data_IF_306348622989
#
_entry.id   IF_306348622989
#
_cell.length_a   1.000
_cell.length_b   1.000
_cell.length_c   1.000
_cell.angle_alpha   90.00
_cell.angle_beta   90.00
_cell.angle_gamma   90.00
#
_symmetry.space_group_name_H-M   'P 1'
#
loop_
_entity.id
_entity.type
_entity.pdbx_description
1 polymer ?
#
# COMPACT_ATOMS: atom_id res chain seq x y z
N UNK A 1 22.48 -31.67 39.06
CA UNK A 1 21.95 -31.96 37.77
C UNK A 1 20.50 -30.95 37.25
N UNK A 2 19.55 -30.96 38.21
CA UNK A 2 18.21 -30.28 37.98
C UNK A 2 18.12 -28.47 37.95
N UNK A 3 19.57 -27.99 38.39
CA UNK A 3 19.02 -26.52 37.94
C UNK A 3 20.01 -26.27 36.95
N UNK A 4 20.79 -26.84 35.93
CA UNK A 4 21.30 -26.73 34.53
C UNK A 4 20.50 -26.18 33.68
N UNK A 5 18.93 -27.38 33.78
CA UNK A 5 18.58 -27.70 32.82
C UNK A 5 17.25 -26.54 32.70
N UNK A 6 16.92 -25.86 34.60
CA UNK A 6 15.96 -25.27 34.76
C UNK A 6 16.43 -24.13 34.11
N UNK A 7 18.03 -23.59 33.88
CA UNK A 7 18.31 -22.05 32.93
C UNK A 7 18.45 -22.31 31.52
N UNK A 8 18.54 -23.49 30.91
CA UNK A 8 18.59 -23.98 29.77
C UNK A 8 16.79 -23.94 29.28
N UNK A 9 16.23 -24.20 30.09
CA UNK A 9 14.89 -23.92 29.60
C UNK A 9 14.21 -22.12 29.65
N UNK A 10 14.65 -22.16 30.64
CA UNK A 10 14.92 -20.56 30.74
C UNK A 10 15.28 -19.22 29.89
N UNK A 11 16.91 -19.81 29.53
CA UNK A 11 17.07 -19.06 28.39
C UNK A 11 16.30 -18.98 26.82
N UNK A 12 16.21 -20.56 26.70
CA UNK A 12 15.34 -20.70 25.35
C UNK A 12 14.15 -20.29 25.26
N UNK A 13 13.43 -20.21 26.80
CA UNK A 13 12.51 -19.04 26.26
C UNK A 13 12.47 -17.74 26.23
N UNK A 14 13.22 -17.22 26.92
CA UNK A 14 14.04 -15.87 26.45
C UNK A 14 14.51 -15.28 25.12
N UNK A 15 14.88 -16.68 24.98
CA UNK A 15 15.70 -16.60 23.20
C UNK A 15 14.24 -16.40 22.30
N UNK A 16 13.39 -17.25 22.42
CA UNK A 16 12.21 -17.40 21.77
C UNK A 16 11.51 -16.11 21.45
N UNK A 17 11.47 -15.51 22.90
CA UNK A 17 10.66 -14.18 22.80
C UNK A 17 11.21 -12.88 22.47
N UNK A 18 12.70 -13.23 22.80
CA UNK A 18 13.59 -11.83 22.10
C UNK A 18 13.52 -11.97 20.54
N UNK A 19 13.35 -13.74 20.46
CA UNK A 19 13.21 -13.45 18.83
C UNK A 19 11.79 -13.34 18.26
N UNK A 20 10.48 -13.36 18.72
CA UNK A 20 9.39 -13.12 18.84
C UNK A 20 9.24 -11.39 18.59
N UNK A 21 9.97 -10.51 19.90
CA UNK A 21 9.68 -9.41 19.72
C UNK A 21 10.91 -8.65 18.41
N UNK A 22 12.06 -9.32 17.74
CA UNK A 22 12.82 -8.91 16.92
C UNK A 22 11.68 -9.03 15.22
N UNK A 23 10.89 -10.07 15.48
CA UNK A 23 10.22 -10.09 14.27
C UNK A 23 8.81 -9.35 14.39
N UNK A 24 8.93 -8.81 15.23
CA UNK A 24 7.55 -7.64 14.95
C UNK A 24 7.81 -6.36 13.79
N UNK A 25 8.84 -6.38 13.03
CA UNK A 25 9.32 -5.60 12.13
C UNK A 25 9.48 -5.72 10.82
N UNK A 26 9.41 -7.24 10.40
CA UNK A 26 9.57 -7.55 9.32
C UNK A 26 8.36 -8.01 8.37
N UNK A 27 7.91 -6.93 7.37
CA UNK A 27 6.89 -7.56 6.85
C UNK A 27 7.09 -8.07 5.93
N UNK A 28 6.51 -9.60 5.85
CA UNK A 28 6.70 -10.60 4.54
C UNK A 28 5.77 -10.73 3.64
N UNK A 29 6.15 -10.14 2.49
CA UNK A 29 4.99 -10.36 1.10
C UNK A 29 4.87 -11.79 0.57
N UNK A 30 3.81 -12.14 0.32
CA UNK A 30 3.44 -13.54 0.08
C UNK A 30 2.08 -13.52 -0.41
N UNK A 31 1.42 -14.21 -1.59
CA UNK A 31 0.51 -14.90 -1.90
C UNK A 31 0.55 -16.05 -2.18
N UNK A 32 0.69 -16.93 -1.37
CA UNK A 32 0.33 -18.53 -1.19
C UNK A 32 -0.62 -18.63 -0.96
N UNK A 33 -1.23 -19.73 -2.44
CA UNK A 33 -2.58 -20.45 -2.42
C UNK A 33 -3.80 -19.15 -3.07
N UNK A 34 -2.80 -17.82 -3.31
CA UNK A 34 -4.04 -16.07 -3.98
C UNK A 34 -3.15 -16.11 -5.30
N UNK A 35 -2.08 -16.50 -5.76
CA UNK A 35 -1.44 -16.31 -7.15
C UNK A 35 -1.75 -16.80 -8.01
N UNK A 36 -2.86 -17.52 -8.13
CA UNK A 36 -3.54 -18.25 -9.05
C UNK A 36 -3.18 -17.63 -10.79
N UNK A 37 -2.45 -18.39 -11.72
CA UNK A 37 -2.67 -17.62 -12.88
C UNK A 37 -3.38 -18.18 -13.97
N UNK A 38 -3.43 -17.28 -15.22
CA UNK A 38 -4.12 -17.60 -16.59
C UNK A 38 -4.55 -19.27 -16.52
N UNK A 39 -3.25 -20.07 -16.74
CA UNK A 39 -3.35 -20.89 -17.49
C UNK A 39 -4.35 -22.15 -16.54
N UNK A 40 -4.22 -21.92 -15.16
CA UNK A 40 -5.09 -22.65 -14.13
C UNK A 40 -6.21 -22.43 -14.07
N UNK A 41 -6.27 -21.09 -13.57
CA UNK A 41 -7.80 -20.58 -14.01
C UNK A 41 -8.10 -19.08 -14.48
N UNK A 42 -9.13 -19.27 -16.12
CA UNK A 42 -9.15 -18.29 -16.46
C UNK A 42 -10.15 -17.37 -16.18
N UNK A 43 -10.65 -16.09 -16.50
CA UNK A 43 -10.91 -15.32 -15.84
C UNK A 43 -12.73 -15.75 -16.68
N UNK A 44 -13.33 -15.65 -15.67
CA UNK A 44 -14.77 -15.61 -16.68
C UNK A 44 -15.68 -14.60 -16.06
N UNK A 45 -15.67 -13.21 -15.40
CA UNK A 45 -16.08 -12.34 -15.23
C UNK A 45 -17.17 -11.57 -16.18
N UNK A 46 -17.58 -10.50 -16.11
CA UNK A 46 -18.43 -9.78 -17.03
C UNK A 46 -17.53 -8.76 -18.06
N UNK A 47 -17.44 -8.74 -19.37
CA UNK A 47 -16.78 -7.71 -19.88
C UNK A 47 -17.02 -6.63 -19.08
N UNK A 48 -16.01 -5.69 -19.62
CA UNK A 48 -15.64 -4.12 -19.36
C UNK A 48 -16.90 -3.61 -19.00
N UNK A 49 -17.45 -2.64 -17.94
CA UNK A 49 -18.41 -1.73 -17.58
C UNK A 49 -17.14 -0.86 -16.45
N UNK A 50 -17.81 0.35 -16.62
CA UNK A 50 -17.30 1.48 -16.49
C UNK A 50 -18.00 1.23 -14.83
N UNK A 51 -18.00 1.57 -13.46
CA UNK A 51 -18.46 1.38 -12.61
C UNK A 51 -19.47 2.81 -12.27
N UNK A 52 -20.92 2.67 -12.04
CA UNK A 52 -21.66 3.42 -11.51
C UNK A 52 -21.00 4.81 -10.72
N UNK A 53 -21.25 6.23 -11.06
CA UNK A 53 -20.86 7.31 -10.43
C UNK A 53 -21.56 7.82 -9.29
N UNK A 54 -22.40 6.40 -9.15
CA UNK A 54 -22.71 6.64 -7.58
C UNK A 54 -22.33 5.62 -6.99
N UNK A 55 -21.89 4.87 -7.06
CA UNK A 55 -21.05 3.98 -6.25
C UNK A 55 -19.33 4.03 -5.99
N UNK A 56 -19.11 5.52 -6.15
CA UNK A 56 -17.90 6.33 -5.49
C UNK A 56 -17.93 8.14 -5.30
N UNK A 57 -17.37 8.31 -4.55
CA UNK A 57 -17.63 10.03 -4.18
C UNK A 57 -16.21 10.91 -5.12
N UNK A 58 -16.81 11.18 -6.10
CA UNK A 58 -16.25 11.93 -7.01
C UNK A 58 -15.62 13.11 -6.92
N UNK A 59 -15.98 14.05 -5.64
CA UNK A 59 -15.81 14.96 -4.90
C UNK A 59 -14.07 14.98 -3.92
N UNK A 60 -14.00 13.63 -3.01
CA UNK A 60 -13.44 13.12 -2.25
C UNK A 60 -12.37 12.33 -2.38
N UNK A 61 -12.91 11.26 -3.83
CA UNK A 61 -12.34 10.12 -3.69
C UNK A 61 -12.02 10.00 -5.40
N UNK A 62 -10.78 8.90 -6.05
CA UNK A 62 -10.57 8.50 -7.27
C UNK A 62 -10.62 6.86 -7.71
N UNK A 63 -10.53 7.18 -8.55
CA UNK A 63 -11.25 5.32 -9.13
C UNK A 63 -9.58 4.88 -9.90
N UNK A 64 -9.07 3.51 -9.35
CA UNK A 64 -7.96 3.40 -10.42
C UNK A 64 -8.45 2.04 -10.82
N UNK A 65 -8.30 1.82 -12.15
CA UNK A 65 -8.64 0.56 -12.69
C UNK A 65 -7.14 0.30 -13.03
N UNK A 66 -7.46 -1.64 -12.99
CA UNK A 66 -6.08 -1.96 -13.29
C UNK A 66 -6.47 -3.41 -14.09
N UNK A 67 -5.96 -3.40 -15.41
CA UNK A 67 -6.37 -4.52 -16.77
C UNK A 67 -4.57 -4.63 -16.93
N UNK A 68 -5.34 -5.82 -17.70
CA UNK A 68 -4.01 -6.52 -18.59
C UNK A 68 -4.57 -7.40 -19.77
N UNK A 69 -4.14 -6.97 -20.73
CA UNK A 69 -4.77 -7.65 -21.98
C UNK A 69 -4.13 -8.84 -22.15
N UNK A 70 -5.77 -9.86 -23.20
CA UNK A 70 -4.87 -11.22 -23.63
C UNK A 70 -3.84 -11.15 -24.29
N UNK A 71 -3.03 -12.25 -23.59
CA UNK A 71 -1.69 -12.64 -24.33
C UNK A 71 -1.69 -14.37 -24.11
N UNK A 72 -1.03 -15.22 -25.11
CA UNK A 72 -0.20 -16.56 -24.91
C UNK A 72 0.43 -16.11 -24.00
N UNK A 73 1.34 -15.40 -23.81
CA UNK A 73 1.96 -15.50 -22.40
C UNK A 73 1.43 -15.17 -21.21
N UNK A 74 0.56 -14.11 -21.46
CA UNK A 74 0.03 -14.35 -19.98
C UNK A 74 -1.30 -15.47 -19.71
N UNK A 75 -1.60 -15.89 -20.84
CA UNK A 75 -2.62 -17.43 -20.61
C UNK A 75 -1.83 -18.49 -20.15
N UNK A 76 -0.85 -18.88 -20.40
CA UNK A 76 0.02 -19.80 -20.12
C UNK A 76 1.04 -19.80 -18.88
N UNK A 77 0.90 -18.35 -17.90
CA UNK A 77 0.96 -18.53 -16.59
C UNK A 77 0.55 -19.17 -15.59
N UNK A 78 1.18 -20.30 -14.72
CA UNK A 78 1.24 -20.51 -13.51
C UNK A 78 0.53 -20.07 -12.34
N UNK A 79 1.33 -18.70 -12.21
CA UNK A 79 1.34 -17.55 -11.44
C UNK A 79 1.03 -16.40 -12.03
N UNK A 80 0.12 -15.63 -11.68
CA UNK A 80 0.01 -14.26 -11.34
C UNK A 80 0.37 -13.23 -10.84
N UNK A 81 0.86 -12.17 -11.71
CA UNK A 81 1.02 -10.91 -10.62
C UNK A 81 0.38 -10.71 -9.74
N UNK A 82 1.18 -10.37 -8.73
CA UNK A 82 0.46 -9.21 -7.52
C UNK A 82 0.48 -8.00 -7.32
N UNK A 83 -0.72 -7.26 -7.46
CA UNK A 83 -0.61 -5.79 -6.94
C UNK A 83 -0.82 -5.83 -5.35
N UNK A 84 -0.09 -4.76 -5.26
CA UNK A 84 0.05 -3.99 -3.65
C UNK A 84 0.09 -2.51 -3.99
N UNK A 85 -1.30 -1.84 -3.08
CA UNK A 85 -1.57 -0.38 -3.26
C UNK A 85 -0.58 0.47 -1.94
N UNK A 86 -0.34 1.28 -1.46
CA UNK A 86 -0.16 1.10 -0.07
C UNK A 86 0.44 -0.23 1.04
N UNK A 87 1.89 -0.52 0.34
CA UNK A 87 2.23 -1.77 0.87
C UNK A 87 1.12 -3.05 0.99
N UNK A 88 -0.04 -2.69 0.56
CA UNK A 88 -1.36 -3.84 0.62
C UNK A 88 -1.64 -4.86 -0.35
N UNK A 89 -1.46 -5.81 -0.17
CA UNK A 89 -1.88 -6.69 -1.49
C UNK A 89 -3.07 -7.23 -1.48
N UNK A 90 -3.71 -6.71 -2.62
CA UNK A 90 -4.84 -6.75 -2.89
C UNK A 90 -5.81 -7.74 -4.17
N UNK A 91 -5.35 -8.07 -4.85
CA UNK A 91 -5.38 -8.86 -6.06
C UNK A 91 -4.21 -9.44 -6.83
N UNK A 92 -4.39 -10.22 -7.87
CA UNK A 92 -3.08 -10.90 -8.65
C UNK A 92 -4.21 -11.16 -10.09
N UNK A 93 -3.46 -10.09 -10.99
CA UNK A 93 -3.85 -9.85 -11.95
C UNK A 93 -3.57 -10.63 -12.95
N UNK A 94 -4.45 -11.92 -13.68
CA UNK A 94 -4.47 -12.76 -14.45
C UNK A 94 -4.75 -12.16 -15.97
N UNK A 95 -4.49 -12.99 -16.81
CA UNK A 95 -4.91 -12.79 -18.39
C UNK A 95 -5.38 -12.27 -18.43
N UNK A 96 -6.39 -11.25 -19.52
CA UNK A 96 -7.49 -10.47 -19.73
C UNK A 96 -8.03 -10.57 -18.81
N UNK A 97 -7.74 -9.87 -17.98
CA UNK A 97 -8.59 -9.61 -16.58
C UNK A 97 -8.46 -7.80 -16.25
N UNK A 98 -9.94 -7.08 -15.78
CA UNK A 98 -9.76 -6.11 -14.94
C UNK A 98 -10.28 -5.86 -13.53
N UNK A 99 -9.69 -4.75 -13.04
CA UNK A 99 -10.87 -4.81 -12.04
C UNK A 99 -10.44 -3.12 -11.37
N UNK A 100 -10.45 -2.70 -10.47
CA UNK A 100 -10.79 -1.50 -9.82
C UNK A 100 -10.86 -1.10 -8.63
N UNK A 101 -10.15 -0.15 -7.95
CA UNK A 101 -10.11 0.29 -6.74
C UNK A 101 -10.04 1.62 -6.55
N UNK A 102 -11.46 2.01 -5.33
CA UNK A 102 -11.69 3.46 -5.02
C UNK A 102 -10.83 4.01 -3.99
N UNK A 103 -9.78 4.93 -4.48
CA UNK A 103 -8.60 5.36 -3.34
C UNK A 103 -8.79 6.44 -2.63
N UNK A 104 -8.21 7.25 -1.45
CA UNK A 104 -8.13 8.35 -1.20
C UNK A 104 -7.25 9.29 -2.00
N UNK A 105 -7.11 10.35 -2.30
CA UNK A 105 -6.48 11.03 -2.87
C UNK A 105 -4.80 11.46 -2.32
N UNK A 106 -4.06 12.08 -2.93
CA UNK A 106 -2.66 11.88 -2.46
C UNK A 106 -1.96 11.30 -3.30
N UNK A 107 -0.49 11.02 -2.73
CA UNK A 107 0.67 9.62 -3.03
C UNK A 107 0.13 8.69 -2.78
N UNK A 108 -0.08 8.04 -3.89
CA UNK A 108 -0.13 6.18 -3.68
C UNK A 108 1.00 5.54 -3.79
N UNK A 109 1.33 4.71 -2.68
CA UNK A 109 2.09 3.39 -3.61
C UNK A 109 1.64 2.53 -3.84
N UNK A 110 2.37 2.40 -5.72
CA UNK A 110 1.84 1.36 -6.24
C UNK A 110 3.04 0.45 -6.64
N UNK A 111 2.79 -0.54 -6.28
CA UNK A 111 3.74 -2.10 -6.69
C UNK A 111 3.35 -3.49 -7.10
N UNK A 112 4.07 -3.65 -8.46
CA UNK A 112 3.82 -5.23 -8.25
C UNK A 112 4.59 -6.10 -8.52
N UNK A 113 4.79 -7.45 -7.98
CA UNK A 113 5.77 -8.29 -7.95
C UNK A 113 5.14 -9.51 -8.60
N UNK A 114 6.58 -10.35 -8.87
CA UNK A 114 5.70 -11.83 -9.24
C UNK A 114 5.86 -12.42 -8.24
N UNK A 115 5.27 -13.58 -8.57
CA UNK A 115 5.31 -14.55 -6.84
C UNK A 115 6.26 -15.72 -7.53
N UNK A 116 7.11 -16.14 -7.07
CA UNK A 116 7.75 -17.56 -7.17
C UNK A 116 7.30 -18.36 -5.71
N UNK A 117 6.36 -19.47 -6.05
CA UNK A 117 5.79 -20.14 -5.51
C UNK A 117 4.93 -19.60 -4.34
N UNK A 118 4.20 -18.24 -4.63
CA UNK A 118 3.37 -17.84 -4.10
C UNK A 118 4.43 -16.87 -2.48
N UNK A 119 5.69 -17.04 -2.80
CA UNK A 119 6.32 -15.76 -1.89
C UNK A 119 7.06 -14.76 -2.90
N UNK A 120 6.99 -13.20 -2.63
CA UNK A 120 7.13 -11.75 -3.03
C UNK A 120 8.53 -11.38 -2.36
N UNK A 121 8.50 -11.46 -1.10
CA UNK A 121 9.86 -10.61 -0.47
C UNK A 121 9.95 -10.77 0.99
N UNK A 122 10.48 -10.14 1.87
CA UNK A 122 10.78 -9.85 3.19
C UNK A 122 11.46 -8.25 2.94
N UNK A 123 10.32 -7.58 3.61
CA UNK A 123 10.63 -6.20 3.55
C UNK A 123 11.19 -5.36 2.37
N UNK A 124 12.47 -4.71 2.25
CA UNK A 124 12.76 -4.04 1.41
C UNK A 124 13.60 -5.10 -0.02
N UNK A 125 13.60 -6.33 0.27
CA UNK A 125 13.85 -7.51 -0.61
C UNK A 125 12.49 -7.71 -1.07
N UNK A 126 12.31 -7.42 -3.06
CA UNK A 126 11.39 -8.44 -3.39
C UNK A 126 12.40 -9.12 -4.26
N UNK A 127 11.92 -10.72 -4.52
CA UNK A 127 12.21 -11.64 -5.46
C UNK A 127 11.92 -11.43 -6.80
N UNK A 128 11.08 -10.88 -7.15
CA UNK A 128 10.82 -9.96 -9.13
C UNK A 128 10.07 -9.20 -8.39
N UNK A 129 10.63 -8.06 -9.00
CA UNK A 129 9.67 -6.53 -8.54
C UNK A 129 9.39 -5.86 -10.11
N UNK A 130 8.19 -5.71 -10.59
CA UNK A 130 7.77 -5.59 -11.93
C UNK A 130 7.49 -4.03 -11.44
N UNK A 131 7.11 -3.37 -10.68
CA UNK A 131 6.97 -1.95 -10.85
C UNK A 131 7.11 -1.69 -8.92
N UNK A 132 7.51 -0.65 -8.84
CA UNK A 132 7.39 0.15 -7.38
C UNK A 132 7.63 1.40 -7.46
N UNK A 133 6.36 2.29 -7.58
CA UNK A 133 6.43 3.62 -7.69
C UNK A 133 5.70 4.60 -6.97
N UNK A 134 5.55 5.37 -7.11
CA UNK A 134 4.32 6.60 -6.45
C UNK A 134 3.79 7.19 -7.39
N UNK A 135 2.56 7.13 -7.65
CA UNK A 135 1.30 7.89 -8.28
C UNK A 135 0.99 9.06 -7.39
N UNK A 136 0.87 9.99 -7.89
CA UNK A 136 -0.03 11.25 -7.04
C UNK A 136 -1.85 11.11 -7.73
N UNK A 137 -2.16 11.03 -6.89
CA UNK A 137 -4.25 10.50 -7.41
C UNK A 137 -4.34 11.66 -6.54
N UNK A 138 -5.36 12.62 -7.66
CA UNK A 138 -6.32 13.51 -7.61
C UNK A 138 -7.45 13.06 -7.54
N UNK A 139 -8.29 13.90 -6.55
CA UNK A 139 -10.49 13.94 -6.63
C UNK A 139 -10.32 13.41 -7.66
N UNK A 140 -11.45 12.96 -8.27
CA UNK A 140 -12.69 13.04 -8.95
C UNK A 140 -12.26 12.01 -10.66
N UNK A 141 -10.78 11.93 -10.61
CA UNK A 141 -9.50 11.60 -11.49
C UNK A 141 -9.90 10.12 -11.91
N UNK A 142 -10.09 9.81 -13.12
CA UNK A 142 -9.60 7.90 -13.51
C UNK A 142 -8.68 7.59 -14.00
N UNK A 143 -8.03 6.60 -13.17
CA UNK A 143 -6.60 6.58 -13.59
C UNK A 143 -6.88 4.72 -14.10
N UNK A 144 -5.98 4.97 -15.59
CA UNK A 144 -5.68 3.19 -16.44
C UNK A 144 -4.75 2.72 -15.87
N UNK A 145 -4.19 1.93 -15.07
CA UNK A 145 -3.35 1.24 -14.88
C UNK A 145 -3.08 -0.11 -16.07
N UNK A 146 -2.21 0.14 -16.99
CA UNK A 146 -2.47 -1.27 -18.09
C UNK A 146 -1.27 -2.35 -17.39
N UNK A 147 -1.09 -3.33 -17.35
CA UNK A 147 -0.16 -4.39 -17.37
C UNK A 147 0.07 -5.18 -18.56
N UNK A 148 0.80 -5.48 -19.02
CA UNK A 148 1.97 -6.48 -20.34
C UNK A 148 3.30 -6.42 -20.41
N UNK A 149 3.65 -7.73 -20.44
CA UNK A 149 5.09 -7.81 -20.80
C UNK A 149 5.44 -8.33 -21.96
N UNK A 150 4.60 -8.05 -22.98
CA UNK A 150 4.99 -8.68 -24.48
C UNK A 150 4.24 -7.25 -25.57
N UNK A 151 3.40 -6.64 -25.05
CA UNK A 151 3.23 -5.47 -26.06
C UNK A 151 3.01 -4.12 -25.40
N UNK A 152 3.51 -3.00 -25.78
CA UNK A 152 3.78 -1.63 -25.28
C UNK A 152 2.86 -0.65 -25.97
N UNK A 153 1.99 -0.20 -24.87
CA UNK A 153 0.86 1.03 -25.42
C UNK A 153 1.76 2.01 -25.77
N UNK A 154 0.76 3.15 -26.45
CA UNK A 154 1.14 4.41 -26.65
C UNK A 154 1.70 5.15 -25.82
N UNK A 155 2.54 6.10 -25.91
CA UNK A 155 3.06 7.10 -24.58
C UNK A 155 1.53 7.94 -24.31
N UNK A 156 1.45 7.95 -23.04
CA UNK A 156 0.33 9.23 -22.54
C UNK A 156 0.76 10.26 -22.33
N UNK A 157 -0.34 11.47 -23.55
CA UNK A 157 0.03 12.44 -23.62
C UNK A 157 0.15 13.69 -22.10
N UNK A 158 -0.21 13.06 -21.43
CA UNK A 158 -0.93 13.80 -20.40
C UNK A 158 0.82 13.69 -19.48
N UNK A 159 1.56 12.72 -19.58
CA UNK A 159 2.66 12.68 -18.93
C UNK A 159 3.62 13.04 -19.58
N UNK A 160 4.74 13.83 -18.89
CA UNK A 160 6.05 13.84 -19.37
C UNK A 160 6.93 12.73 -20.23
N UNK A 161 7.60 12.91 -21.31
CA UNK A 161 8.29 12.03 -21.61
C UNK A 161 8.70 10.32 -20.87
N UNK A 162 9.51 11.60 -19.77
CA UNK A 162 10.70 10.65 -19.18
C UNK A 162 9.78 10.05 -17.87
N UNK A 163 8.59 10.41 -17.82
CA UNK A 163 7.75 10.09 -16.13
C UNK A 163 7.86 8.27 -16.13
N UNK A 164 8.02 7.76 -15.24
CA UNK A 164 8.45 6.34 -14.79
C UNK A 164 7.18 5.71 -14.83
N UNK A 165 6.00 6.34 -15.27
CA UNK A 165 4.57 5.89 -15.29
C UNK A 165 4.33 5.24 -16.84
N UNK A 166 5.04 5.77 -17.46
CA UNK A 166 5.27 5.88 -19.73
C UNK A 166 6.36 4.37 -19.62
N UNK A 167 7.17 3.61 -18.43
CA UNK A 167 8.51 2.72 -18.78
C UNK A 167 7.72 1.64 -17.91
N UNK A 168 8.48 0.62 -18.10
CA UNK A 168 8.05 -0.82 -17.54
C UNK A 168 7.17 -1.63 -18.30
N UNK A 169 6.38 -3.06 -17.48
CA UNK A 169 5.75 -3.63 -17.74
C UNK A 169 3.88 -2.79 -17.47
N UNK A 170 4.21 -2.21 -16.39
CA UNK A 170 2.71 -1.61 -15.44
C UNK A 170 2.90 -0.04 -15.89
N UNK A 171 1.89 0.36 -16.79
CA UNK A 171 2.24 1.88 -17.42
C UNK A 171 0.79 2.53 -17.09
N UNK A 172 0.90 3.85 -16.77
CA UNK A 172 -0.34 4.54 -16.83
C UNK A 172 -0.54 5.32 -18.31
N UNK A 173 -1.89 4.68 -18.95
CA UNK A 173 -2.09 5.02 -20.06
C UNK A 173 -3.65 6.34 -19.93
N UNK A 174 -3.84 7.12 -21.02
CA UNK A 174 -4.47 7.96 -21.22
C UNK A 174 -6.36 7.02 -21.83
N UNK A 175 -7.03 7.46 -21.15
CA UNK A 175 -8.39 7.18 -20.91
C UNK A 175 -8.54 6.97 -22.39
N UNK A 176 -8.72 6.95 -23.32
CA UNK A 176 -9.15 6.99 -25.01
C UNK A 176 -8.43 5.53 -25.26
N UNK A 177 -6.89 5.72 -25.28
CA UNK A 177 -6.32 4.44 -25.48
C UNK A 177 -6.84 3.35 -24.54
N UNK A 178 -7.27 3.77 -22.85
CA UNK A 178 -7.72 2.21 -22.17
C UNK A 178 -8.92 1.61 -22.31
N UNK A 179 -9.66 2.58 -23.38
CA UNK A 179 -10.54 2.25 -23.69
C UNK A 179 -10.82 1.45 -25.04
N UNK A 180 -9.77 1.10 -25.77
CA UNK A 180 -9.84 0.33 -26.79
C UNK A 180 -9.16 -0.82 -26.64
N UNK A 181 -9.03 -1.44 -25.32
CA UNK A 181 -8.30 -3.02 -25.14
C UNK A 181 -8.92 -2.68 -24.02
N UNK A 182 -9.43 -2.12 -22.62
CA UNK A 182 -9.74 -2.27 -21.74
C UNK A 182 -11.14 -3.28 -21.89
N UNK A 183 -12.11 -2.73 -23.15
CA UNK A 183 -13.47 -3.38 -23.14
C UNK A 183 -13.13 -5.00 -23.54
N UNK A 184 -12.29 -5.40 -23.62
CA UNK A 184 -11.94 -7.03 -23.97
C UNK A 184 -11.42 -7.49 -23.02
N UNK A 185 -11.64 -7.18 -21.82
CA UNK A 185 -11.23 -7.68 -20.86
C UNK A 185 -12.52 -8.20 -19.73
N UNK A 186 -12.15 -9.02 -18.83
CA UNK A 186 -13.03 -9.58 -17.80
C UNK A 186 -13.37 -9.56 -16.96
N UNK A 187 -14.01 -9.06 -16.31
CA UNK A 187 -13.86 -9.08 -14.32
C UNK A 187 -13.14 -10.00 -13.93
N UNK A 188 -12.15 -9.63 -12.84
CA UNK A 188 -11.77 -10.32 -11.73
C UNK A 188 -12.40 -10.87 -10.42
N UNK A 189 -13.28 -12.04 -10.56
CA UNK A 189 -14.01 -11.97 -9.71
C UNK A 189 -13.24 -12.72 -8.51
N UNK A 190 -13.63 -12.86 -7.49
CA UNK A 190 -13.29 -13.58 -6.48
C UNK A 190 -13.77 -14.68 -6.14
N UNK A 191 -13.04 -16.12 -6.21
CA UNK A 191 -13.69 -17.45 -6.18
C UNK A 191 -12.40 -18.29 -4.66
N UNK A 192 -12.79 -19.57 -4.77
CA UNK A 192 -12.07 -20.46 -3.94
C UNK A 192 -10.97 -20.99 -4.26
N UNK A 193 -10.89 -21.09 -5.66
CA UNK A 193 -9.75 -20.94 -6.65
C UNK A 193 -8.90 -19.87 -6.38
N UNK A 194 -8.91 -18.92 -6.45
CA UNK A 194 -8.12 -17.50 -7.03
C UNK A 194 -9.01 -16.31 -6.45
N UNK A 195 -8.74 -16.09 -4.68
CA UNK A 195 -9.28 -15.60 -4.05
C UNK A 195 -8.69 -14.29 -3.91
N UNK A 196 -9.21 -13.19 -4.31
CA UNK A 196 -8.76 -12.06 -4.15
C UNK A 196 -9.87 -10.67 -3.11
N UNK A 197 -8.90 -9.44 -3.24
CA UNK A 197 -9.98 -8.19 -2.68
C UNK A 197 -10.10 -7.06 -3.40
N UNK A 198 -10.05 -7.68 -4.88
CA UNK A 198 -10.36 -6.56 -5.52
C UNK A 198 -11.76 -5.55 -6.03
N UNK A 199 -11.85 -4.78 -6.54
CA UNK A 199 -13.00 -4.04 -6.47
C UNK A 199 -13.98 -3.73 -5.77
N UNK A 200 -12.53 -2.97 -4.70
CA UNK A 200 -13.17 -2.47 -3.55
C UNK A 200 -13.06 -1.27 -3.09
N UNK A 201 -13.71 -0.26 -2.10
CA UNK A 201 -13.48 0.82 -1.57
C UNK A 201 -12.28 1.02 -0.37
N UNK A 202 -11.09 1.30 -0.63
CA UNK A 202 -9.83 1.33 0.22
C UNK A 202 -9.23 2.82 0.65
N UNK A 203 -10.03 3.46 0.67
CA UNK A 203 -9.62 4.74 1.05
C UNK A 203 -9.63 4.98 2.88
N UNK A 204 -10.07 4.22 3.77
CA UNK A 204 -9.52 4.30 4.55
C UNK A 204 -8.08 3.66 5.05
N UNK A 205 -7.98 2.43 4.21
CA UNK A 205 -6.80 1.87 4.49
C UNK A 205 -5.48 2.92 3.74
N UNK A 206 -5.68 3.35 2.45
CA UNK A 206 -5.32 4.64 2.16
C UNK A 206 -4.32 5.91 3.39
N UNK A 207 -5.22 5.90 3.55
CA UNK A 207 -5.63 7.15 4.90
C UNK A 207 -4.66 6.82 5.83
N UNK A 208 -5.05 5.82 6.36
CA UNK A 208 -4.39 5.24 7.43
C UNK A 208 -2.70 5.05 6.97
N UNK A 209 -2.34 4.21 6.12
CA UNK A 209 -1.41 4.36 5.57
C UNK A 209 -0.71 5.64 5.44
N UNK A 210 -1.00 6.66 4.89
CA UNK A 210 -0.37 8.30 4.64
C UNK A 210 0.05 8.84 5.96
N UNK A 211 -1.10 8.60 6.80
CA UNK A 211 -0.93 9.21 8.33
C UNK A 211 0.24 8.22 9.04
N UNK A 212 1.00 7.23 9.14
CA UNK A 212 1.42 6.41 9.28
C UNK A 212 3.14 6.84 8.88
N UNK A 213 2.82 7.18 7.56
CA UNK A 213 3.93 7.61 6.52
C UNK A 213 4.49 9.05 7.27
N UNK A 214 3.42 9.77 6.96
CA UNK A 214 3.19 10.97 7.80
C UNK A 214 4.36 11.20 8.83
N UNK A 215 3.76 9.87 9.81
CA UNK A 215 4.34 10.09 11.43
C UNK A 215 5.43 9.87 11.55
N UNK A 216 6.24 8.39 10.34
CA UNK A 216 7.93 8.16 9.92
C UNK A 216 7.99 9.32 10.14
N UNK A 217 8.06 10.43 8.67
CA UNK A 217 8.11 11.56 8.36
C UNK A 217 8.71 12.42 9.32
N UNK A 218 7.64 12.91 10.12
CA UNK A 218 7.95 13.48 11.02
C UNK A 218 9.16 13.49 12.28
N UNK A 219 8.79 11.98 12.47
CA UNK A 219 9.99 11.63 13.57
C UNK A 219 11.14 11.40 12.82
N UNK A 220 11.66 11.71 11.80
CA UNK A 220 12.98 11.38 11.39
C UNK A 220 13.35 12.68 11.30
N UNK A 221 12.14 13.83 11.18
CA UNK A 221 12.58 15.21 10.68
C UNK A 221 12.93 15.54 11.95
N UNK A 222 12.48 14.91 13.06
CA UNK A 222 12.74 15.51 14.80
C UNK A 222 13.65 15.32 15.21
N UNK A 223 14.29 14.36 14.66
CA UNK A 223 15.92 13.38 15.04
C UNK A 223 17.07 14.55 14.42
N UNK A 224 16.68 14.61 13.19
CA UNK A 224 17.49 15.36 12.29
C UNK A 224 17.70 17.28 13.01
N UNK A 225 16.47 17.71 13.58
CA UNK A 225 16.29 19.04 13.57
C UNK A 225 17.43 19.00 15.16
N UNK A 226 17.03 18.24 16.10
CA UNK A 226 17.45 18.06 17.87
C UNK A 226 18.84 17.71 17.17
N UNK A 227 19.59 16.74 16.22
CA UNK A 227 20.52 16.88 16.50
C UNK A 227 21.23 18.34 15.65
N UNK A 228 20.70 18.97 14.93
CA UNK A 228 20.97 20.61 14.26
C UNK A 228 21.28 21.22 15.38
N UNK A 229 20.04 21.16 16.49
CA UNK A 229 19.89 22.01 17.30
C UNK A 229 21.32 21.62 18.52
N UNK A 230 21.52 20.79 18.79
CA UNK A 230 22.86 20.20 19.61
C UNK A 230 24.15 20.66 18.89
N UNK A 231 24.30 20.35 18.24
CA UNK A 231 25.57 21.07 17.26
C UNK A 231 25.43 22.69 17.72
N UNK A 232 24.58 23.32 17.10
CA UNK A 232 24.24 24.46 17.31
C UNK A 232 24.34 25.18 19.02
N UNK A 233 24.45 25.01 19.96
CA UNK A 233 24.05 24.62 21.33
C UNK A 233 22.83 25.11 21.79
N UNK A 234 22.29 24.94 20.98
CA UNK A 234 20.23 24.96 21.24
C UNK A 234 19.94 24.21 21.92
N UNK A 235 20.78 23.22 22.79
CA UNK A 235 20.42 21.96 23.43
C UNK A 235 20.29 21.95 25.00
N UNK A 236 19.87 21.94 25.95
CA UNK A 236 19.92 21.57 27.63
C UNK A 236 20.24 20.75 27.55
N UNK A 237 21.27 20.30 28.10
CA UNK A 237 21.84 19.00 29.20
C UNK A 237 21.34 18.97 30.21
N UNK A 238 20.51 17.84 30.45
CA UNK A 238 19.38 17.27 31.23
C UNK A 238 20.40 16.82 32.63
N UNK A 239 20.31 17.46 33.86
CA UNK A 239 21.07 16.86 35.25
C UNK A 239 20.38 15.75 35.96
N UNK A 240 21.70 14.89 36.25
CA UNK A 240 21.22 13.36 36.53
C UNK A 240 20.46 13.29 38.07
N UNK A 241 21.02 14.51 38.97
CA UNK A 241 20.36 14.49 40.32
C UNK A 241 18.35 15.24 40.16
N UNK A 242 18.56 15.33 38.69
CA UNK A 242 16.97 15.91 38.68
C UNK A 242 16.12 15.43 37.65
N UNK A 243 16.54 13.82 37.62
CA UNK A 243 15.37 13.26 36.48
C UNK A 243 14.36 13.20 35.81
N UNK A 244 13.31 14.09 36.63
CA UNK A 244 12.17 14.05 36.51
C UNK A 244 11.35 15.49 36.37
N UNK A 245 12.41 16.28 36.66
CA UNK A 245 12.03 18.06 36.95
C UNK A 245 12.84 18.81 36.19
N UNK A 246 14.25 18.79 35.94
CA UNK A 246 15.00 18.94 35.09
C UNK A 246 15.63 18.20 33.83
N UNK A 247 14.43 17.89 33.33
CA UNK A 247 14.82 17.42 31.97
C UNK A 247 15.95 18.19 30.88
N UNK A 248 16.74 17.35 30.21
CA UNK A 248 17.60 18.08 28.91
C UNK A 248 16.66 17.82 28.14
N UNK A 249 16.57 19.10 26.62
CA UNK A 249 15.61 19.07 26.28
C UNK A 249 16.39 20.71 25.19
N UNK A 250 15.63 20.39 23.96
CA UNK A 250 15.86 21.77 22.86
C UNK A 250 15.58 22.75 23.37
N UNK A 251 16.03 24.00 23.26
CA UNK A 251 15.37 25.23 23.85
C UNK A 251 15.06 26.55 23.07
N UNK A 252 14.79 25.78 21.48
CA UNK A 252 14.04 26.24 20.88
C UNK A 252 12.84 25.02 20.29
N UNK A 253 11.53 25.70 19.92
CA UNK A 253 10.81 25.18 19.27
C UNK A 253 10.91 24.38 17.87
N UNK A 254 10.49 23.20 18.28
CA UNK A 254 10.80 22.26 16.95
C UNK A 254 9.18 22.26 15.47
N UNK A 255 9.64 22.82 14.71
CA UNK A 255 9.25 22.57 13.72
C UNK A 255 8.32 21.58 13.57
N UNK A 256 9.07 19.80 13.49
CA UNK A 256 8.00 18.45 13.95
C UNK A 256 7.29 18.44 14.98
N UNK A 257 7.40 19.63 16.33
CA UNK A 257 6.20 19.41 17.21
C UNK A 257 5.09 19.74 16.61
N UNK A 258 5.42 21.08 16.19
CA UNK A 258 4.02 21.73 15.25
C UNK A 258 3.46 21.00 14.29
N UNK A 259 4.41 20.05 13.18
CA UNK A 259 3.99 18.89 12.28
C UNK A 259 2.71 17.58 12.86
N UNK A 260 3.74 17.29 14.39
CA UNK A 260 3.23 16.46 14.94
C UNK A 260 1.18 16.93 15.39
N UNK A 261 1.65 18.02 16.18
CA UNK A 261 0.19 18.53 16.32
C UNK A 261 -0.74 18.50 15.37
N UNK A 262 -0.10 18.97 13.81
CA UNK A 262 -1.45 19.03 13.06
C UNK A 262 -1.62 17.72 12.46
N UNK A 263 -0.88 16.96 12.46
CA UNK A 263 -1.02 15.79 12.35
C UNK A 263 -2.29 14.53 13.09
N UNK A 264 -2.07 15.12 14.14
CA UNK A 264 -2.84 14.69 15.43
C UNK A 264 -4.47 15.26 15.22
N UNK A 265 -4.46 16.67 14.69
CA UNK A 265 -5.91 17.44 14.30
C UNK A 265 -6.42 16.41 13.22
N UNK A 266 -5.57 15.78 11.96
CA UNK A 266 -6.00 15.75 11.14
C UNK A 266 -6.86 14.15 10.77
N UNK A 267 -5.32 13.34 11.82
CA UNK A 267 -6.26 12.17 12.32
C UNK A 267 -7.34 12.05 13.32
N UNK A 268 -7.68 13.09 13.84
CA UNK A 268 -8.77 13.14 14.89
C UNK A 268 -9.91 13.70 13.98
N UNK A 269 -10.13 14.43 13.03
CA UNK A 269 -11.24 15.07 11.96
C UNK A 269 -11.12 13.84 11.26
N UNK A 270 -10.27 12.83 11.06
CA UNK A 270 -10.79 11.73 10.46
C UNK A 270 -11.97 10.81 10.83
N UNK A 271 -11.00 10.61 12.27
CA UNK A 271 -11.83 9.88 12.90
C UNK A 271 -13.63 10.53 13.22
N UNK A 272 -13.39 11.83 13.65
CA UNK A 272 -14.53 12.07 13.53
C UNK A 272 -16.00 11.67 12.37
N UNK A 273 -15.27 12.25 11.13
CA UNK A 273 -15.99 11.99 9.95
C UNK A 273 -16.41 10.69 9.41
N UNK A 274 -15.41 9.33 9.92
CA UNK A 274 -15.48 8.20 9.75
C UNK A 274 -16.70 7.55 11.00
N UNK A 275 -16.87 8.52 12.08
CA UNK A 275 -18.14 7.81 13.23
C UNK A 275 -18.83 8.54 12.54
N UNK A 276 -19.12 9.48 11.84
CA UNK A 276 -20.28 10.02 11.59
C UNK A 276 -20.67 9.48 10.04
N UNK A 277 -20.03 9.09 9.66
CA UNK A 277 -20.28 8.42 7.95
C UNK A 277 -21.03 5.95 8.81
N UNK A 278 -20.76 6.36 9.72
CA UNK A 278 -21.06 4.43 10.06
C UNK A 278 -22.09 5.15 10.46
N UNK A 279 -23.10 3.68 10.19
CA UNK A 279 -24.81 3.58 10.91
C UNK A 279 -24.57 3.51 12.30
N UNK A 280 -25.79 3.85 13.08
CA UNK A 280 -25.36 3.84 14.36
C UNK A 280 -25.45 2.56 14.70
N UNK A 281 -25.31 1.98 16.21
CA UNK A 281 -24.81 0.48 16.47
C UNK A 281 -26.21 0.04 16.34
N UNK A 282 -27.24 0.90 17.18
CA UNK A 282 -28.77 0.38 16.69
C UNK A 282 -29.43 0.27 15.43
N UNK A 283 -29.25 0.56 14.64
CA UNK A 283 -29.26 -0.15 13.43
C UNK A 283 -29.31 -1.14 12.82
N UNK A 284 -28.58 -2.01 13.32
CA UNK A 284 -28.02 -3.20 13.13
C UNK A 284 -29.37 -4.38 13.57
N UNK A 285 -29.86 -3.80 14.10
CA UNK A 285 -30.98 -4.99 14.61
C UNK A 285 -32.52 -4.58 14.09
N UNK A 286 -32.66 -3.96 13.04
CA UNK A 286 -34.28 -3.29 12.29
C UNK A 286 -33.68 -3.88 10.91
#
# INVERSE_FOLDING_TARGET
MLNAQVRLHGLRFLIMGCLALMLGGCKIYQSIGKSVGGFVHPVNGQYFVHIPNSEWKQDREALLYFYRPASEWAGDEIESPSVYVDDTHYFNLRSGAYTWLIVAPGKRHIAMRRPLLGLEGLNDISLDLIVDQDLEVEPGKVYYLRYSEVDEPELNPELPSDDPWQKGDLRLVDNQWALTEIVDTRFLKSDMVAPNHAATRIVKENLAYSFERRREEIAKLREEELERLKAQGNYRKGNWWCAYLCGGGPTKRLEADRLEKELEQDIKQYELELAASEPPPWWQFW
#
